data_IF_093890370256
#
_entry.id   IF_093890370256
#
_cell.length_a   1.000
_cell.length_b   1.000
_cell.length_c   1.000
_cell.angle_alpha   90.00
_cell.angle_beta   90.00
_cell.angle_gamma   90.00
#
_symmetry.space_group_name_H-M   'P 1'
#
loop_
_entity.id
_entity.type
_entity.pdbx_description
1 polymer ?
#
# COMPACT_ATOMS: atom_id res chain seq x y z
N UNK A 1 -12.61 27.19 -22.45
CA UNK A 1 -12.18 25.71 -21.54
C UNK A 1 -11.02 26.07 -21.34
N UNK A 2 -10.72 26.12 -19.93
CA UNK A 2 -9.72 26.54 -18.94
C UNK A 2 -8.39 25.36 -19.42
N UNK A 3 -7.48 25.85 -19.16
CA UNK A 3 -6.05 24.44 -19.33
C UNK A 3 -6.15 23.62 -18.70
N UNK A 4 -7.00 23.77 -17.47
CA UNK A 4 -7.01 22.84 -16.68
C UNK A 4 -8.21 21.60 -17.16
N UNK A 5 -8.98 22.31 -18.05
CA UNK A 5 -10.41 21.04 -18.54
C UNK A 5 -9.52 20.13 -19.73
N UNK A 6 -8.75 20.90 -20.70
CA UNK A 6 -8.06 20.31 -21.94
C UNK A 6 -7.23 19.24 -21.26
N UNK A 7 -6.42 20.03 -19.92
CA UNK A 7 -5.73 18.36 -19.52
C UNK A 7 -5.94 17.77 -18.87
N UNK A 8 -7.19 17.88 -18.02
CA UNK A 8 -7.87 16.78 -17.45
C UNK A 8 -8.41 15.77 -18.56
N UNK A 9 -8.54 16.26 -19.84
CA UNK A 9 -9.65 15.48 -20.68
C UNK A 9 -8.62 14.89 -21.25
N UNK A 10 -7.18 15.15 -20.83
CA UNK A 10 -6.26 14.76 -22.33
C UNK A 10 -5.93 13.33 -21.33
N UNK A 11 -5.95 13.79 -20.14
CA UNK A 11 -5.87 12.80 -18.44
C UNK A 11 -6.57 11.56 -18.82
N UNK A 12 -7.98 11.50 -18.71
CA UNK A 12 -9.01 10.83 -18.34
C UNK A 12 -8.87 10.06 -20.35
N UNK A 13 -8.96 10.57 -21.30
CA UNK A 13 -8.27 9.36 -22.30
C UNK A 13 -7.16 8.79 -22.48
N UNK A 14 -6.02 9.15 -21.68
CA UNK A 14 -4.58 8.45 -21.95
C UNK A 14 -4.92 7.15 -21.13
N UNK A 15 -5.66 7.34 -19.38
CA UNK A 15 -6.02 6.68 -18.40
C UNK A 15 -7.00 5.43 -18.82
N UNK A 16 -8.16 6.00 -20.15
CA UNK A 16 -9.24 5.01 -20.87
C UNK A 16 -8.04 3.98 -21.91
N UNK A 17 -7.34 4.38 -22.45
CA UNK A 17 -6.50 3.69 -23.45
C UNK A 17 -5.59 2.71 -22.88
N UNK A 18 -5.16 3.03 -21.75
CA UNK A 18 -3.83 2.48 -21.07
C UNK A 18 -4.32 1.85 -19.48
N UNK A 19 -4.64 0.89 -19.26
CA UNK A 19 -4.80 -0.33 -17.94
C UNK A 19 -5.47 0.22 -17.13
N UNK A 20 -6.28 -1.25 -16.11
CA UNK A 20 -5.76 -0.75 -14.72
C UNK A 20 -4.54 -0.54 -14.08
N UNK A 21 -4.42 0.28 -12.81
CA UNK A 21 -3.47 0.61 -12.08
C UNK A 21 -2.90 -1.14 -11.57
N UNK A 22 -2.01 -1.33 -11.46
CA UNK A 22 -1.17 -3.07 -10.96
C UNK A 22 -1.76 -2.99 -9.71
N UNK A 23 -2.99 -4.20 -9.66
CA UNK A 23 -3.56 -4.44 -8.11
C UNK A 23 -1.91 -4.64 -7.09
N UNK A 24 -1.57 -3.90 -6.12
CA UNK A 24 -0.39 -3.45 -5.58
C UNK A 24 -1.15 -4.25 -4.15
N UNK A 25 -0.48 -5.44 -3.65
CA UNK A 25 -0.76 -6.30 -2.89
C UNK A 25 -0.21 -5.31 -1.46
N UNK A 26 -0.94 -5.58 -0.39
CA UNK A 26 -0.62 -5.12 1.22
C UNK A 26 0.56 -5.18 1.67
N UNK A 27 1.01 -6.42 0.94
CA UNK A 27 2.60 -6.75 1.29
C UNK A 27 3.55 -5.53 0.68
N UNK A 28 3.20 -5.31 -0.27
CA UNK A 28 3.92 -4.43 -1.35
C UNK A 28 3.78 -2.93 -0.95
N UNK A 29 2.41 -2.71 0.11
CA UNK A 29 2.32 -1.56 0.25
C UNK A 29 2.85 -1.28 1.99
N UNK A 30 3.20 -2.35 2.25
CA UNK A 30 4.08 -2.10 3.40
C UNK A 30 5.17 -2.08 3.63
N UNK A 31 5.84 -2.99 2.29
CA UNK A 31 7.38 -2.52 1.70
C UNK A 31 7.65 -1.06 1.10
N UNK A 32 6.79 -0.88 0.61
CA UNK A 32 6.36 0.65 0.52
C UNK A 32 6.84 1.69 1.30
N UNK A 33 5.89 1.43 2.38
CA UNK A 33 6.12 1.97 3.73
C UNK A 33 7.35 2.05 4.34
N UNK A 34 7.82 0.57 4.79
CA UNK A 34 9.02 0.40 5.29
C UNK A 34 10.06 1.19 4.45
N UNK A 35 10.19 1.51 3.42
CA UNK A 35 11.42 1.96 2.24
C UNK A 35 11.26 3.69 2.76
N UNK A 36 9.57 4.01 2.60
CA UNK A 36 9.78 5.23 2.59
C UNK A 36 10.50 6.21 3.87
N UNK A 37 10.07 5.23 4.97
CA UNK A 37 10.50 5.52 6.18
C UNK A 37 11.83 5.39 7.24
N UNK A 38 12.19 4.72 6.17
CA UNK A 38 13.40 3.87 6.31
C UNK A 38 13.21 2.68 8.11
N UNK A 39 12.03 2.15 7.74
CA UNK A 39 11.68 1.12 9.00
C UNK A 39 12.29 -0.37 8.75
N UNK A 40 12.54 -0.83 9.80
CA UNK A 40 13.14 -1.81 9.83
C UNK A 40 11.96 -3.14 9.56
N UNK A 41 11.90 -4.52 10.01
CA UNK A 41 11.47 -5.48 10.44
C UNK A 41 11.16 -5.64 11.85
N UNK A 42 12.14 -4.76 13.01
CA UNK A 42 11.78 -5.09 14.06
C UNK A 42 10.40 -3.63 14.69
N UNK A 43 10.53 -2.92 13.85
CA UNK A 43 10.14 -1.50 14.23
C UNK A 43 8.32 -1.49 13.67
N UNK A 44 7.44 -2.78 13.97
CA UNK A 44 6.02 -3.11 13.33
C UNK A 44 5.55 -3.78 14.68
N UNK A 45 5.29 -3.39 15.91
CA UNK A 45 5.18 -3.77 17.11
C UNK A 45 3.30 -4.44 16.40
N UNK A 46 3.05 -3.87 15.71
CA UNK A 46 1.30 -3.80 15.50
C UNK A 46 1.28 -5.05 14.67
N UNK A 47 2.38 -5.60 13.87
CA UNK A 47 2.41 -6.89 13.09
C UNK A 47 2.74 -8.43 14.02
N UNK A 48 3.55 -7.55 14.93
CA UNK A 48 4.07 -8.87 16.00
C UNK A 48 5.34 -8.85 15.88
N UNK A 49 6.15 -9.73 16.19
CA UNK A 49 7.39 -9.79 16.19
C UNK A 49 8.82 -9.75 14.57
N UNK A 50 9.59 -9.51 14.84
CA UNK A 50 10.26 -9.58 13.47
C UNK A 50 10.63 -10.94 12.58
N UNK A 51 10.14 -11.96 13.56
CA UNK A 51 9.97 -13.49 12.09
C UNK A 51 8.47 -13.29 11.82
N UNK A 52 7.57 -12.81 12.44
CA UNK A 52 6.19 -12.48 11.73
C UNK A 52 6.23 -11.67 10.77
N UNK A 53 7.22 -10.50 10.97
CA UNK A 53 6.99 -9.28 9.75
C UNK A 53 7.54 -10.27 8.81
N UNK A 54 9.13 -11.08 8.63
CA UNK A 54 9.41 -11.84 7.73
C UNK A 54 8.64 -12.43 6.77
N UNK A 55 7.79 -13.23 7.85
CA UNK A 55 6.99 -14.52 6.80
C UNK A 55 5.80 -13.68 6.50
N UNK A 56 5.30 -12.80 6.91
CA UNK A 56 4.32 -11.56 5.48
C UNK A 56 5.06 -11.16 4.46
N UNK A 57 6.09 -10.44 4.94
CA UNK A 57 7.04 -9.75 3.65
C UNK A 57 7.68 -11.22 2.73
N UNK A 58 7.82 -12.53 2.94
CA UNK A 58 8.19 -13.57 2.09
C UNK A 58 6.71 -14.41 1.55
N UNK A 59 5.65 -13.82 1.95
CA UNK A 59 4.00 -14.56 1.76
C UNK A 59 4.51 -15.93 2.46
N UNK A 60 4.89 -16.10 3.29
CA UNK A 60 4.61 -17.61 4.50
C UNK A 60 3.67 -17.43 5.40
N UNK A 61 2.74 -15.82 5.23
CA UNK A 61 1.93 -15.71 5.95
C UNK A 61 0.95 -14.48 5.86
N UNK A 62 -0.42 -14.25 5.79
CA UNK A 62 -1.08 -13.26 5.51
C UNK A 62 -1.46 -12.20 6.21
N UNK A 63 -1.26 -10.95 5.51
CA UNK A 63 -1.30 -9.69 6.09
C UNK A 63 -2.87 -10.15 6.60
N UNK A 64 -3.45 -10.26 7.74
CA UNK A 64 -4.75 -10.27 7.94
C UNK A 64 -5.38 -8.99 8.69
N UNK A 65 -6.58 -8.49 8.91
CA UNK A 65 -7.49 -7.32 8.55
C UNK A 65 -7.18 -6.98 10.30
N UNK A 66 -6.38 -7.52 11.53
CA UNK A 66 -5.99 -7.26 12.88
C UNK A 66 -5.16 -5.84 11.84
N UNK A 67 -3.66 -6.31 11.57
CA UNK A 67 -2.61 -5.67 11.53
C UNK A 67 -3.12 -4.39 10.65
N UNK A 68 -3.64 -5.00 9.14
CA UNK A 68 -4.20 -3.80 8.39
C UNK A 68 -4.89 -2.91 9.03
N UNK A 69 -6.26 -2.77 9.88
CA UNK A 69 -6.01 -1.89 10.68
C UNK A 69 -5.43 -1.20 11.62
N UNK A 70 -4.35 -1.66 12.28
CA UNK A 70 -3.84 -1.00 13.14
C UNK A 70 -2.60 0.03 12.22
N UNK A 71 -2.28 -0.85 10.91
CA UNK A 71 -1.55 0.00 9.98
C UNK A 71 -2.16 1.12 9.08
N UNK A 72 -3.32 0.92 9.05
CA UNK A 72 -4.01 1.99 8.79
C UNK A 72 -4.33 3.13 9.69
N UNK A 73 -4.71 2.78 10.64
CA UNK A 73 -4.63 4.23 11.92
C UNK A 73 -3.37 4.36 12.16
N UNK A 74 -2.07 3.97 11.78
CA UNK A 74 -0.51 4.61 11.97
C UNK A 74 -0.44 5.45 10.68
N UNK A 75 -0.77 5.13 9.51
CA UNK A 75 -0.08 5.92 8.34
C UNK A 75 -1.25 6.40 7.95
N UNK A 76 -2.61 6.66 8.67
CA UNK A 76 -3.74 7.34 7.76
C UNK A 76 -4.00 7.01 7.04
N UNK A 77 -4.04 5.63 6.28
CA UNK A 77 -4.39 5.19 4.58
C UNK A 77 -5.78 4.30 5.21
N UNK A 78 -6.31 4.00 3.88
CA UNK A 78 -7.48 3.10 3.56
C UNK A 78 -7.17 1.77 4.38
N UNK A 79 -7.99 1.09 4.77
CA UNK A 79 -7.64 -0.43 5.22
C UNK A 79 -7.77 -1.37 4.16
N UNK A 80 -8.42 -0.85 2.94
CA UNK A 80 -8.22 -1.83 1.48
C UNK A 80 -6.80 -1.60 0.70
N UNK A 81 -5.77 -0.88 1.51
CA UNK A 81 -4.27 -0.59 0.91
C UNK A 81 -3.33 -1.75 1.66
N UNK A 82 -4.15 -2.77 2.56
CA UNK A 82 -3.21 -3.52 3.18
C UNK A 82 -4.37 -5.13 2.78
N UNK A 83 -5.67 -4.76 2.25
CA UNK A 83 -6.57 -6.25 2.31
C UNK A 83 -6.08 -6.85 1.06
#
# INVERSE_FOLDING_TARGET
MELVDIVGDLIADYEAGRHSLPEVSGVEALKFLMTQHGLKQSDWPEIGSQGVVSEILTGKRDLNLRPALALSARFGLSTATFV
#
